data_IF_118681023219
#
_entry.id   IF_118681023219
#
_cell.length_a   1.000
_cell.length_b   1.000
_cell.length_c   1.000
_cell.angle_alpha   90.00
_cell.angle_beta   90.00
_cell.angle_gamma   90.00
#
_symmetry.space_group_name_H-M   'P 1'
#
loop_
_entity.id
_entity.type
_entity.pdbx_description
1 polymer ?
#
# COMPACT_ATOMS: atom_id res chain seq x y z
N UNK A 1 -45.87 14.05 -4.17
CA UNK A 1 -45.63 12.74 -3.73
C UNK A 1 -44.57 12.09 -4.86
N UNK A 2 -44.95 12.03 -5.94
CA UNK A 2 -44.14 11.57 -7.55
C UNK A 2 -42.74 12.04 -7.54
N UNK A 3 -41.77 12.51 -6.54
CA UNK A 3 -40.34 13.17 -6.71
C UNK A 3 -39.78 12.16 -5.58
N UNK A 4 -40.23 11.90 -4.49
CA UNK A 4 -39.99 11.36 -2.88
C UNK A 4 -39.94 9.47 -3.24
N UNK A 5 -40.60 9.52 -4.47
CA UNK A 5 -40.78 7.79 -5.22
C UNK A 5 -39.30 7.84 -6.06
N UNK A 6 -38.75 8.77 -6.73
CA UNK A 6 -37.91 8.50 -7.78
C UNK A 6 -36.56 8.47 -7.11
N UNK A 7 -36.49 9.05 -6.11
CA UNK A 7 -35.33 9.18 -5.03
C UNK A 7 -34.96 7.57 -4.40
N UNK A 8 -36.05 6.92 -4.12
CA UNK A 8 -35.93 5.82 -3.01
C UNK A 8 -35.75 4.68 -4.60
N UNK A 9 -36.48 4.64 -5.77
CA UNK A 9 -36.03 3.93 -6.67
C UNK A 9 -34.97 3.88 -7.39
N UNK A 10 -33.90 5.14 -6.99
CA UNK A 10 -32.49 5.49 -7.32
C UNK A 10 -31.86 5.12 -6.59
N UNK A 11 -31.96 4.90 -4.89
CA UNK A 11 -31.11 4.37 -3.97
C UNK A 11 -31.04 2.58 -4.48
N UNK A 12 -32.04 2.01 -4.31
CA UNK A 12 -32.24 0.49 -4.13
C UNK A 12 -31.41 0.12 -5.84
N UNK A 13 -31.29 0.94 -6.69
CA UNK A 13 -30.42 -0.27 -7.88
C UNK A 13 -29.10 0.02 -7.87
N UNK A 14 -28.16 0.62 -6.91
CA UNK A 14 -26.91 1.01 -5.85
C UNK A 14 -26.21 -0.40 -5.98
N UNK A 15 -27.32 -1.02 -5.17
CA UNK A 15 -26.88 -1.76 -4.34
C UNK A 15 -26.83 -3.29 -4.63
N UNK A 16 -27.47 -3.81 -5.90
CA UNK A 16 -26.99 -4.26 -6.70
C UNK A 16 -25.53 -4.89 -7.56
N UNK A 17 -25.10 -3.90 -7.73
CA UNK A 17 -24.22 -3.84 -8.48
C UNK A 17 -22.57 -5.02 -7.96
N UNK A 18 -22.43 -4.76 -6.76
CA UNK A 18 -21.09 -5.12 -5.84
C UNK A 18 -21.14 -6.49 -6.01
N UNK A 19 -22.55 -6.96 -6.42
CA UNK A 19 -22.40 -9.02 -6.46
C UNK A 19 -21.97 -9.43 -7.48
N UNK A 20 -21.83 -8.78 -8.62
CA UNK A 20 -21.01 -9.66 -9.83
C UNK A 20 -19.71 -9.62 -10.25
N UNK A 21 -18.55 -9.79 -8.94
CA UNK A 21 -16.89 -9.66 -9.06
C UNK A 21 -17.24 -10.87 -8.10
N UNK A 22 -17.48 -12.47 -8.83
CA UNK A 22 -17.41 -13.51 -7.64
C UNK A 22 -18.02 -14.81 -8.50
N UNK A 23 -17.26 -15.04 -9.36
CA UNK A 23 -17.03 -16.27 -10.06
C UNK A 23 -16.18 -16.67 -11.20
N UNK A 24 -15.27 -17.25 -11.49
CA UNK A 24 -14.69 -17.83 -12.40
C UNK A 24 -13.64 -18.56 -11.56
N UNK A 25 -13.73 -20.00 -11.20
CA UNK A 25 -12.92 -21.27 -10.62
C UNK A 25 -11.73 -21.21 -11.61
N UNK A 26 -11.06 -21.16 -10.98
CA UNK A 26 -9.71 -22.38 -10.93
C UNK A 26 -9.02 -22.87 -10.21
N UNK A 27 -9.21 -24.08 -9.43
CA UNK A 27 -7.72 -24.83 -8.57
C UNK A 27 -6.74 -23.79 -8.70
N UNK A 28 -5.85 -23.30 -7.95
CA UNK A 28 -4.78 -23.87 -7.40
C UNK A 28 -4.32 -23.55 -5.71
N UNK A 29 -4.07 -24.59 -5.32
CA UNK A 29 -4.08 -24.69 -3.66
C UNK A 29 -2.67 -24.00 -3.03
N UNK A 30 -2.77 -22.93 -2.42
CA UNK A 30 -1.57 -22.48 -1.26
C UNK A 30 -2.46 -21.30 -0.05
N UNK A 31 -2.90 -22.02 0.60
CA UNK A 31 -2.68 -21.57 1.89
C UNK A 31 -2.54 -19.92 2.11
N UNK A 32 -4.14 -19.47 2.00
CA UNK A 32 -4.44 -18.75 2.97
C UNK A 32 -4.38 -18.92 4.65
N UNK A 33 -3.41 -17.86 4.60
CA UNK A 33 -2.94 -18.00 6.48
C UNK A 33 -4.48 -17.22 6.66
N UNK A 34 -5.19 -17.44 7.70
CA UNK A 34 -6.23 -17.19 8.58
C UNK A 34 -5.99 -15.46 8.87
N UNK A 35 -6.47 -15.02 8.73
CA UNK A 35 -7.06 -13.32 9.50
C UNK A 35 -7.38 -14.01 10.81
N UNK A 36 -6.40 -14.14 11.92
CA UNK A 36 -6.65 -13.86 12.77
C UNK A 36 -6.56 -12.84 13.48
N UNK A 37 -8.29 -12.73 13.77
CA UNK A 37 -8.72 -11.23 14.69
C UNK A 37 -7.61 -11.33 16.44
N UNK A 38 -6.52 -11.06 16.17
CA UNK A 38 -5.76 -10.43 17.13
C UNK A 38 -5.48 -9.52 17.54
N UNK A 39 -5.74 -8.71 19.31
CA UNK A 39 -5.42 -7.57 19.12
C UNK A 39 -3.60 -7.27 19.12
N UNK A 40 -3.38 -8.09 18.43
CA UNK A 40 -1.87 -7.68 17.89
C UNK A 40 -1.69 -6.64 16.40
N UNK A 41 0.14 -5.90 17.06
CA UNK A 41 0.02 -4.84 16.02
C UNK A 41 0.83 -6.11 14.96
N UNK A 42 0.24 -5.22 13.86
CA UNK A 42 1.17 -5.62 12.59
C UNK A 42 1.91 -4.74 12.01
N UNK A 43 3.27 -5.42 11.67
CA UNK A 43 4.50 -4.00 11.28
C UNK A 43 4.73 -4.70 9.96
N UNK A 44 4.51 -3.60 8.61
CA UNK A 44 4.93 -4.08 7.13
C UNK A 44 5.79 -3.21 7.18
N UNK A 45 6.82 -3.40 6.17
CA UNK A 45 8.04 -3.10 5.52
C UNK A 45 7.99 -2.63 4.33
N UNK A 46 7.91 -0.86 4.32
CA UNK A 46 7.75 -0.43 2.80
C UNK A 46 8.81 0.47 2.43
N UNK A 47 9.55 -0.13 1.36
CA UNK A 47 10.59 0.48 0.50
C UNK A 47 10.43 1.40 -0.40
N UNK A 48 11.16 2.21 -0.75
CA UNK A 48 11.60 3.21 -1.98
C UNK A 48 12.38 3.72 -2.50
N UNK A 49 12.70 3.82 -4.15
CA UNK A 49 13.79 3.74 -4.60
C UNK A 49 13.67 5.00 -5.34
N UNK A 50 14.59 6.15 -5.31
CA UNK A 50 14.66 7.20 -6.27
C UNK A 50 15.89 7.62 -5.99
N UNK A 51 16.03 8.74 -6.69
CA UNK A 51 16.94 9.80 -6.66
C UNK A 51 17.28 10.21 -5.16
N UNK A 52 17.98 9.93 -4.66
CA UNK A 52 18.42 10.65 -3.00
C UNK A 52 19.87 12.04 -3.09
N UNK A 53 20.14 11.71 -4.29
CA UNK A 53 21.49 12.49 -4.45
C UNK A 53 21.68 12.46 -5.91
N UNK A 54 22.32 13.78 -6.49
CA UNK A 54 23.24 14.19 -7.66
C UNK A 54 21.41 15.38 -8.28
N UNK A 55 21.52 15.05 -9.86
CA UNK A 55 20.96 16.21 -10.17
C UNK A 55 18.83 16.44 -9.92
N UNK A 56 18.95 14.77 -9.85
CA UNK A 56 17.24 14.73 -9.84
C UNK A 56 16.73 14.54 -8.45
N UNK A 57 18.02 14.83 -7.11
CA UNK A 57 17.65 14.37 -5.54
C UNK A 57 16.90 15.31 -5.07
N UNK A 58 16.10 16.37 -5.51
CA UNK A 58 15.21 17.46 -5.14
C UNK A 58 13.72 16.53 -4.84
N UNK A 59 13.71 15.66 -5.88
CA UNK A 59 12.39 15.04 -6.32
C UNK A 59 12.25 13.78 -5.35
N UNK A 60 13.61 13.08 -5.76
CA UNK A 60 13.38 12.05 -4.26
C UNK A 60 13.49 11.92 -2.97
N UNK A 61 14.32 13.13 -2.94
CA UNK A 61 14.24 13.35 -1.34
C UNK A 61 12.52 13.72 -1.27
N UNK A 62 12.02 14.94 -1.60
CA UNK A 62 10.60 15.15 -1.71
C UNK A 62 10.10 14.05 -1.32
N UNK A 63 10.02 13.58 -2.39
CA UNK A 63 9.16 11.68 -2.04
C UNK A 63 9.21 10.77 -0.32
N UNK A 64 10.28 10.61 -0.42
CA UNK A 64 10.97 10.14 1.02
C UNK A 64 10.72 10.91 2.21
N UNK A 65 10.41 12.12 1.85
CA UNK A 65 10.46 12.75 3.45
C UNK A 65 8.87 13.15 3.48
N UNK A 66 7.82 13.01 2.19
CA UNK A 66 6.76 12.67 2.24
C UNK A 66 6.19 11.65 3.07
N UNK A 67 6.87 10.43 2.30
CA UNK A 67 6.77 8.81 2.57
C UNK A 67 6.98 8.81 4.24
N UNK A 68 7.97 9.37 4.65
CA UNK A 68 8.72 9.14 6.45
C UNK A 68 7.63 9.77 7.01
N UNK A 69 7.21 11.27 6.49
CA UNK A 69 6.19 11.42 7.74
C UNK A 69 4.79 10.69 7.62
N UNK A 70 4.25 10.69 6.46
CA UNK A 70 2.77 9.30 6.76
C UNK A 70 3.04 8.49 7.48
N UNK A 71 4.34 7.79 7.38
CA UNK A 71 4.85 6.73 7.90
C UNK A 71 4.99 7.09 9.72
N UNK A 72 5.39 8.14 10.07
CA UNK A 72 5.13 8.68 11.08
C UNK A 72 3.95 8.78 12.00
N UNK A 73 3.19 9.82 11.46
CA UNK A 73 1.96 9.74 11.33
C UNK A 73 1.07 8.31 11.72
N UNK A 74 1.46 7.63 11.02
CA UNK A 74 0.39 6.21 10.97
C UNK A 74 0.82 5.99 12.49
N UNK A 75 2.13 5.56 12.51
CA UNK A 75 3.15 4.77 13.21
C UNK A 75 2.43 5.65 15.04
N UNK A 76 1.94 6.67 15.08
CA UNK A 76 2.09 7.50 16.39
C UNK A 76 0.31 7.01 16.39
N UNK A 77 -0.48 6.44 15.45
CA UNK A 77 -1.36 6.65 16.19
C UNK A 77 -2.27 5.38 16.46
N UNK A 78 -3.20 5.47 17.02
CA UNK A 78 -3.75 4.01 17.67
C UNK A 78 -4.07 2.92 16.93
N UNK A 79 -3.48 2.96 15.24
CA UNK A 79 -3.55 1.80 14.14
C UNK A 79 -2.92 0.87 14.64
N UNK A 80 -3.64 -0.21 14.47
CA UNK A 80 -3.00 -2.19 15.12
C UNK A 80 -2.05 -1.95 13.26
N UNK A 81 -1.97 -1.32 12.70
CA UNK A 81 -1.24 -1.29 11.40
C UNK A 81 0.26 -0.67 11.27
N UNK A 82 1.61 -0.84 11.38
CA UNK A 82 2.70 -0.02 11.62
C UNK A 82 3.53 -0.15 10.58
N UNK A 83 4.35 0.48 10.44
CA UNK A 83 5.36 0.67 9.10
C UNK A 83 6.74 0.70 9.62
N UNK A 84 7.68 -0.07 8.67
CA UNK A 84 9.37 0.22 8.63
C UNK A 84 9.74 0.68 7.55
N UNK A 85 9.71 2.04 7.50
CA UNK A 85 10.23 2.73 5.95
C UNK A 85 11.81 3.12 5.62
N UNK A 86 11.87 2.12 4.26
CA UNK A 86 13.59 2.76 4.11
C UNK A 86 13.29 3.35 2.54
N UNK A 87 13.98 4.38 2.50
CA UNK A 87 14.70 5.16 1.03
C UNK A 87 16.04 4.21 0.45
N UNK A 88 16.21 4.01 -0.61
CA UNK A 88 17.17 3.81 -1.40
C UNK A 88 17.95 4.42 -2.77
N UNK A 89 18.85 4.85 -2.50
CA UNK A 89 19.38 5.90 -3.47
C UNK A 89 19.80 4.71 -4.74
N UNK A 90 19.19 5.83 -6.27
CA UNK A 90 19.64 4.95 -7.35
C UNK A 90 20.48 6.04 -8.36
N UNK A 91 20.62 7.26 -7.93
CA UNK A 91 20.77 8.09 -8.95
C UNK A 91 20.21 8.55 -9.91
N UNK A 92 18.79 8.16 -10.16
CA UNK A 92 18.38 8.08 -11.32
C UNK A 92 19.09 7.00 -12.34
N UNK A 93 19.47 6.15 -12.00
CA UNK A 93 20.46 5.51 -12.85
C UNK A 93 19.69 3.76 -12.78
N UNK A 94 19.70 3.30 -13.87
CA UNK A 94 19.12 1.60 -14.01
C UNK A 94 19.34 0.47 -13.15
N UNK A 95 20.78 0.48 -13.75
CA UNK A 95 21.67 -0.54 -12.70
C UNK A 95 21.80 -0.05 -11.31
N UNK A 96 21.56 0.86 -10.47
CA UNK A 96 21.80 1.47 -9.29
C UNK A 96 20.39 0.67 -8.75
N UNK A 97 19.31 1.73 -9.50
CA UNK A 97 18.11 0.96 -9.09
C UNK A 97 17.72 -0.64 -8.69
N UNK A 98 18.70 -0.99 -9.88
CA UNK A 98 18.38 -2.86 -9.60
C UNK A 98 19.14 -3.20 -8.39
N UNK A 99 20.20 -2.71 -8.33
CA UNK A 99 20.80 -2.69 -7.06
C UNK A 99 20.16 -2.30 -5.46
N UNK A 100 19.45 -0.90 -5.48
CA UNK A 100 18.42 -0.81 -5.00
C UNK A 100 17.14 -1.42 -4.22
N UNK A 101 17.07 -1.72 -5.49
CA UNK A 101 15.75 -3.22 -5.14
C UNK A 101 16.47 -4.48 -4.39
N UNK A 102 17.69 -4.94 -4.62
CA UNK A 102 18.21 -6.12 -4.24
C UNK A 102 18.34 -5.74 -2.25
N UNK A 103 19.19 -4.51 -2.49
CA UNK A 103 19.30 -3.96 -1.03
C UNK A 103 17.73 -3.93 0.09
N UNK A 104 16.75 -3.62 -0.72
CA UNK A 104 15.60 -3.72 0.01
C UNK A 104 15.08 -4.93 0.18
N UNK A 105 14.90 -5.76 -0.61
CA UNK A 105 14.64 -7.11 -0.63
C UNK A 105 15.32 -7.88 0.56
N UNK A 106 16.60 -7.61 0.76
CA UNK A 106 17.32 -8.53 1.61
C UNK A 106 16.89 -7.68 3.12
N UNK A 107 16.45 -6.65 3.36
CA UNK A 107 16.28 -5.76 4.42
C UNK A 107 14.35 -6.43 4.78
N UNK A 108 14.20 -6.33 3.58
CA UNK A 108 12.62 -6.85 3.80
C UNK A 108 12.42 -8.52 4.32
N UNK A 109 13.52 -9.36 4.27
CA UNK A 109 14.07 -10.51 4.91
C UNK A 109 14.25 -10.74 6.36
N UNK A 110 14.85 -9.46 7.09
CA UNK A 110 15.35 -9.57 8.07
C UNK A 110 14.34 -9.54 8.78
#
# INVERSE_FOLDING_TARGET
MKKKVLAFVMAATMVFSLAACGSSSSNDSSDSDSAQSGDEVQTFKLGSIGPLTGDAAIYGQAVVNGAQLAVDEINASDSKIKFEFKGEDDEADGEKSTNAYNKLMDWAKK
#
